data_IF_614263239804
#
_entry.id   IF_614263239804
#
_cell.length_a   1.000
_cell.length_b   1.000
_cell.length_c   1.000
_cell.angle_alpha   90.00
_cell.angle_beta   90.00
_cell.angle_gamma   90.00
#
_symmetry.space_group_name_H-M   'P 1'
#
loop_
_entity.id
_entity.type
_entity.pdbx_description
1 polymer ?
#
# COMPACT_ATOMS: atom_id res chain seq x y z
N UNK A 1 59.87 19.21 -61.33
CA UNK A 1 59.85 20.78 -60.63
C UNK A 1 59.23 19.90 -59.31
N UNK A 2 59.76 19.18 -58.36
CA UNK A 2 59.02 18.90 -57.18
C UNK A 2 59.51 19.75 -56.13
N UNK A 3 58.08 20.53 -55.47
CA UNK A 3 58.10 21.22 -54.07
C UNK A 3 57.15 20.44 -52.86
N UNK A 4 57.08 20.04 -51.92
CA UNK A 4 56.71 20.17 -50.61
C UNK A 4 55.14 20.01 -50.49
N UNK A 5 55.38 18.70 -50.07
CA UNK A 5 54.26 18.00 -49.38
C UNK A 5 54.39 17.44 -47.75
N UNK A 6 55.61 18.32 -47.17
CA UNK A 6 56.04 17.69 -45.93
C UNK A 6 55.09 18.20 -44.81
N UNK A 7 55.20 19.33 -44.90
CA UNK A 7 54.18 20.33 -43.75
C UNK A 7 53.03 19.75 -43.08
N UNK A 8 52.42 19.36 -44.01
CA UNK A 8 50.54 19.22 -43.36
C UNK A 8 50.39 17.83 -43.17
N UNK A 9 51.61 17.07 -42.81
CA UNK A 9 51.26 15.27 -42.64
C UNK A 9 51.75 15.35 -40.96
N UNK A 10 52.57 16.51 -39.97
CA UNK A 10 53.23 16.43 -39.08
C UNK A 10 51.93 17.69 -38.20
N UNK A 11 51.39 18.50 -38.62
CA UNK A 11 50.73 18.80 -38.15
C UNK A 11 49.20 18.16 -37.78
N UNK A 12 48.44 17.19 -38.34
CA UNK A 12 47.48 16.30 -38.17
C UNK A 12 47.97 15.66 -36.82
N UNK A 13 49.47 15.02 -37.14
CA UNK A 13 49.45 14.39 -35.80
C UNK A 13 49.66 14.68 -34.56
N UNK A 14 50.32 16.04 -34.71
CA UNK A 14 50.00 16.71 -33.32
C UNK A 14 48.99 17.04 -33.07
N UNK A 15 47.99 17.52 -33.61
CA UNK A 15 46.38 17.89 -33.32
C UNK A 15 45.43 16.12 -32.55
N UNK A 16 46.50 15.38 -33.39
CA UNK A 16 45.36 14.03 -32.85
C UNK A 16 45.95 13.35 -31.45
N UNK A 17 47.14 13.95 -31.16
CA UNK A 17 47.79 13.31 -29.71
C UNK A 17 47.47 14.51 -28.59
N UNK A 18 47.33 15.77 -28.90
CA UNK A 18 46.78 16.73 -28.09
C UNK A 18 45.07 16.52 -27.52
N UNK A 19 44.43 16.06 -28.57
CA UNK A 19 43.09 15.71 -28.09
C UNK A 19 43.25 14.22 -27.40
N UNK A 20 44.33 13.50 -27.76
CA UNK A 20 44.13 12.42 -27.10
C UNK A 20 44.51 12.36 -25.73
N UNK A 21 45.45 13.02 -25.13
CA UNK A 21 45.61 13.52 -23.37
C UNK A 21 44.38 14.30 -23.19
N UNK A 22 44.08 14.98 -23.51
CA UNK A 22 43.02 15.76 -23.07
C UNK A 22 41.86 15.38 -22.57
N UNK A 23 41.60 14.05 -23.39
CA UNK A 23 40.61 13.36 -22.78
C UNK A 23 40.86 12.33 -21.67
N UNK A 24 41.84 11.76 -21.53
CA UNK A 24 42.31 10.91 -20.43
C UNK A 24 43.32 11.40 -18.99
N UNK A 25 42.82 13.29 -18.74
CA UNK A 25 43.01 14.16 -18.18
C UNK A 25 41.71 14.73 -17.10
N UNK A 26 40.44 14.08 -18.26
CA UNK A 26 39.64 15.00 -17.52
C UNK A 26 38.44 13.18 -16.61
N UNK A 27 39.16 12.24 -16.36
CA UNK A 27 38.80 11.14 -15.72
C UNK A 27 39.55 10.47 -14.03
N UNK A 28 40.00 11.80 -13.78
CA UNK A 28 40.30 11.58 -12.41
C UNK A 28 39.78 13.18 -11.24
N UNK A 29 38.34 13.17 -11.22
CA UNK A 29 38.09 13.91 -10.63
C UNK A 29 37.60 12.98 -9.59
N UNK A 30 38.37 13.10 -7.91
CA UNK A 30 37.98 12.60 -6.94
C UNK A 30 36.69 12.27 -6.78
N UNK A 31 36.14 10.87 -7.10
CA UNK A 31 35.17 10.23 -6.22
C UNK A 31 35.48 9.79 -5.12
N UNK A 32 35.89 10.15 -3.94
CA UNK A 32 35.13 9.86 -3.26
C UNK A 32 34.10 9.73 -2.85
N UNK A 33 34.03 8.29 -2.70
CA UNK A 33 32.35 7.91 -2.59
C UNK A 33 31.53 9.00 -1.73
N UNK A 34 30.75 9.63 -2.19
CA UNK A 34 29.39 10.51 -1.70
C UNK A 34 29.32 9.04 -0.26
N UNK A 35 29.54 10.03 1.48
CA UNK A 35 29.53 9.15 2.27
C UNK A 35 27.62 8.80 2.41
N UNK A 36 27.87 7.27 2.86
CA UNK A 36 26.43 7.14 2.85
C UNK A 36 25.39 7.68 4.08
N UNK A 37 24.42 8.40 3.64
CA UNK A 37 23.26 8.72 4.76
C UNK A 37 22.76 7.54 5.03
N UNK A 38 22.69 7.33 6.45
CA UNK A 38 21.71 6.53 7.11
C UNK A 38 20.65 7.05 8.13
N UNK A 39 19.66 6.82 7.23
CA UNK A 39 17.99 7.07 7.60
C UNK A 39 17.47 6.45 8.80
N UNK A 40 16.56 6.46 9.68
CA UNK A 40 15.75 5.75 10.34
C UNK A 40 14.06 6.25 9.72
N UNK A 41 13.72 5.15 9.45
CA UNK A 41 12.13 5.56 8.63
C UNK A 41 11.41 3.94 9.50
N UNK A 42 9.97 4.64 9.95
CA UNK A 42 9.40 3.93 10.65
C UNK A 42 7.90 3.59 9.26
N UNK A 43 6.96 2.23 9.17
CA UNK A 43 6.05 2.32 7.97
C UNK A 43 5.29 0.85 8.85
N UNK A 44 4.01 0.79 7.80
CA UNK A 44 3.46 -0.11 7.45
C UNK A 44 4.06 -1.40 7.72
N UNK A 45 3.88 -2.20 7.86
CA UNK A 45 4.51 -4.22 8.44
C UNK A 45 4.55 -4.60 5.88
N UNK A 46 3.58 -4.37 5.56
CA UNK A 46 3.36 -4.62 4.22
C UNK A 46 4.85 -4.16 3.55
N UNK A 47 5.48 -2.57 3.44
CA UNK A 47 6.60 -2.43 3.11
C UNK A 47 7.72 -3.11 3.44
N UNK A 48 7.91 -4.06 4.64
CA UNK A 48 9.22 -4.35 5.36
C UNK A 48 9.66 -5.13 3.86
N UNK A 49 8.81 -6.22 2.94
CA UNK A 49 9.76 -7.24 2.33
C UNK A 49 10.31 -6.44 1.46
N UNK A 50 9.99 -4.92 0.89
CA UNK A 50 10.32 -4.36 -0.77
C UNK A 50 11.64 -3.61 0.27
N UNK A 51 11.45 -2.87 1.20
CA UNK A 51 13.10 -2.11 2.29
C UNK A 51 13.93 -3.45 2.30
N UNK A 52 13.86 -4.46 2.64
CA UNK A 52 14.50 -5.41 2.88
C UNK A 52 15.36 -6.01 1.54
N UNK A 53 14.71 -5.84 0.28
CA UNK A 53 15.00 -6.38 -1.08
C UNK A 53 16.68 -6.05 -1.01
N UNK A 54 17.31 -7.14 -1.70
CA UNK A 54 18.80 -6.63 -2.03
C UNK A 54 19.44 -5.67 -3.06
N UNK A 55 17.96 -5.90 -4.16
CA UNK A 55 18.38 -5.07 -5.57
C UNK A 55 17.79 -3.47 -5.12
N UNK A 56 16.41 -3.17 -4.33
CA UNK A 56 16.00 -1.83 -3.62
C UNK A 56 16.98 -1.23 -2.86
N UNK A 57 18.28 -1.65 -1.65
CA UNK A 57 18.67 -1.85 -1.12
C UNK A 57 20.32 -1.09 -1.92
N UNK A 58 20.76 -2.01 -3.30
CA UNK A 58 21.53 -1.73 -3.89
C UNK A 58 21.36 -0.22 -4.58
N UNK A 59 20.22 0.01 -5.05
CA UNK A 59 19.93 1.15 -5.86
C UNK A 59 19.55 1.92 -4.58
N UNK A 60 19.07 2.44 -3.77
CA UNK A 60 18.90 2.99 -2.98
C UNK A 60 20.48 3.58 -2.27
N UNK A 61 21.50 2.62 -2.16
CA UNK A 61 22.93 3.08 -1.77
C UNK A 61 24.12 3.55 -2.95
N UNK A 62 23.68 2.90 -4.02
CA UNK A 62 24.99 3.18 -5.61
C UNK A 62 24.32 3.92 -5.95
N UNK A 63 22.76 4.68 -6.31
CA UNK A 63 22.38 5.87 -7.15
C UNK A 63 22.40 7.25 -5.72
N UNK A 64 21.99 6.94 -4.80
CA UNK A 64 21.11 7.93 -3.56
C UNK A 64 22.31 7.83 -3.01
N UNK A 65 22.88 7.27 -2.64
CA UNK A 65 23.85 7.42 -1.37
C UNK A 65 23.17 7.44 0.06
N UNK A 66 21.85 6.34 0.20
CA UNK A 66 20.88 5.97 1.29
C UNK A 66 21.57 4.55 1.84
N UNK A 67 21.25 4.58 2.64
CA UNK A 67 20.68 3.30 3.71
C UNK A 67 19.87 3.81 4.74
N UNK A 68 18.46 2.78 4.52
CA UNK A 68 17.70 3.06 5.00
C UNK A 68 16.94 1.80 6.53
N UNK A 69 17.40 2.20 7.70
CA UNK A 69 16.86 1.33 8.84
C UNK A 69 15.14 1.60 8.58
N UNK A 70 14.43 0.40 8.74
CA UNK A 70 13.07 0.40 8.68
C UNK A 70 12.72 -0.34 9.50
N UNK A 71 11.86 0.35 10.68
CA UNK A 71 11.00 -0.51 11.73
C UNK A 71 9.47 -0.31 11.31
N UNK A 72 8.38 -1.37 11.63
CA UNK A 72 7.60 -1.64 11.19
C UNK A 72 6.29 -1.07 12.62
N UNK A 73 5.40 -0.64 12.27
CA UNK A 73 4.79 0.48 12.76
C UNK A 73 3.08 0.26 11.97
N UNK A 74 2.30 0.33 13.04
CA UNK A 74 1.03 0.69 12.52
C UNK A 74 0.35 1.97 11.83
N UNK A 75 -0.21 2.79 11.15
CA UNK A 75 0.22 3.96 10.77
C UNK A 75 -0.28 4.92 11.19
N UNK A 76 -1.79 4.50 11.87
CA UNK A 76 -1.89 5.55 13.47
C UNK A 76 -1.57 5.69 14.35
N UNK A 77 -0.88 4.36 14.95
CA UNK A 77 0.29 4.88 16.22
C UNK A 77 1.48 5.37 15.47
N UNK A 78 1.64 5.34 14.20
CA UNK A 78 3.05 6.44 13.63
C UNK A 78 2.57 7.80 13.56
N UNK A 79 1.63 7.91 13.19
CA UNK A 79 0.31 9.38 13.13
C UNK A 79 0.23 10.03 14.28
N UNK A 80 0.16 9.24 15.57
CA UNK A 80 0.07 10.35 16.76
C UNK A 80 1.81 9.80 17.68
N UNK A 81 2.59 9.78 17.20
CA UNK A 81 3.95 9.63 17.84
C UNK A 81 4.39 11.39 18.56
N UNK A 82 4.04 11.64 19.57
CA UNK A 82 4.88 12.81 19.80
C UNK A 82 5.96 13.43 19.25
N UNK A 83 5.72 14.84 18.59
CA UNK A 83 6.84 15.13 18.16
C UNK A 83 8.41 15.17 18.71
N UNK A 84 8.10 15.36 20.17
CA UNK A 84 9.36 15.42 20.79
C UNK A 84 10.07 13.75 20.49
N UNK A 85 9.52 12.86 20.89
CA UNK A 85 9.79 11.47 20.35
C UNK A 85 10.05 11.20 19.70
N UNK A 86 9.50 11.66 18.24
CA UNK A 86 10.42 11.67 16.69
C UNK A 86 11.83 12.11 16.80
N UNK A 87 11.85 13.55 17.45
CA UNK A 87 12.76 14.22 17.71
C UNK A 87 13.98 13.31 18.40
N UNK A 88 13.80 13.08 19.77
CA UNK A 88 14.75 12.26 20.41
C UNK A 88 14.79 10.52 19.74
N UNK A 89 14.28 9.98 19.07
CA UNK A 89 14.33 8.72 18.48
C UNK A 89 14.99 9.29 16.94
N UNK A 90 15.17 10.21 16.69
CA UNK A 90 15.74 10.60 15.44
C UNK A 90 15.64 10.07 14.09
N UNK A 91 14.41 10.35 14.16
CA UNK A 91 13.41 9.37 12.67
C UNK A 91 13.30 10.93 11.96
N UNK A 92 13.66 10.00 10.77
CA UNK A 92 13.55 10.82 9.55
C UNK A 92 12.72 10.95 8.42
N UNK A 93 12.05 9.64 8.79
CA UNK A 93 10.91 9.51 8.03
C UNK A 93 9.44 8.74 8.40
N UNK A 94 8.48 8.72 8.47
CA UNK A 94 7.11 7.79 8.48
C UNK A 94 6.72 7.65 6.88
N UNK A 95 6.25 6.47 7.09
CA UNK A 95 5.73 5.37 6.04
C UNK A 95 4.30 4.96 5.92
N UNK A 96 3.23 6.09 6.69
CA UNK A 96 2.15 4.87 6.68
C UNK A 96 1.63 4.90 5.30
N UNK A 97 0.36 3.74 5.52
CA UNK A 97 -0.31 3.29 4.40
C UNK A 97 -1.10 4.03 3.63
N UNK A 98 -1.46 5.11 4.11
CA UNK A 98 -2.95 6.07 3.36
C UNK A 98 -2.59 7.20 3.77
N UNK A 99 -3.33 8.10 3.29
CA UNK A 99 -3.65 9.62 2.80
C UNK A 99 -4.43 9.83 4.32
N UNK A 100 -5.22 8.98 4.62
CA UNK A 100 -5.92 9.47 5.72
C UNK A 100 -5.09 9.31 7.36
N UNK A 101 -4.14 8.28 7.32
CA UNK A 101 -3.06 8.47 8.01
C UNK A 101 -1.85 9.79 8.25
N UNK A 102 -1.89 10.17 6.67
CA UNK A 102 -1.02 11.58 6.78
C UNK A 102 -1.66 12.35 7.34
N UNK A 103 -3.28 12.34 7.06
CA UNK A 103 -3.78 13.65 7.82
C UNK A 103 -4.34 13.73 8.93
N UNK A 104 -4.14 12.57 9.45
CA UNK A 104 -3.99 12.76 10.96
C UNK A 104 -3.06 13.00 11.66
N UNK A 105 -1.77 12.35 11.04
CA UNK A 105 0.07 13.40 11.71
C UNK A 105 -0.18 14.45 11.54
N UNK A 106 -0.54 14.85 9.99
CA UNK A 106 -0.73 16.66 9.91
C UNK A 106 -1.60 17.48 10.85
N UNK A 107 -2.73 16.92 11.12
CA UNK A 107 -3.56 17.66 12.21
C UNK A 107 -3.34 17.62 13.52
N UNK A 108 -2.96 16.56 13.82
CA UNK A 108 -1.86 16.09 15.29
C UNK A 108 -0.99 16.85 15.59
N UNK A 109 -0.32 17.44 14.80
CA UNK A 109 1.58 18.08 14.39
C UNK A 109 1.47 19.92 14.16
N UNK A 110 2.06 20.12 14.67
CA UNK A 110 2.59 21.41 14.17
C UNK A 110 3.66 21.19 13.45
N UNK A 111 3.35 20.76 12.11
CA UNK A 111 4.34 20.56 10.49
C UNK A 111 5.44 21.94 10.67
N UNK A 112 5.32 23.16 11.21
CA UNK A 112 6.47 24.21 11.33
C UNK A 112 7.33 23.78 11.97
N UNK A 113 7.42 22.53 13.07
CA UNK A 113 8.55 21.77 14.14
C UNK A 113 8.81 20.89 12.82
N UNK A 114 8.70 20.97 11.81
CA UNK A 114 9.94 20.03 10.26
C UNK A 114 10.30 21.22 9.66
N UNK A 115 10.80 21.71 9.78
CA UNK A 115 11.50 22.72 8.54
C UNK A 115 11.01 22.07 7.13
N UNK A 116 12.28 20.82 7.23
CA UNK A 116 12.30 19.81 6.13
C UNK A 116 10.91 19.06 5.47
N UNK A 117 9.65 19.39 6.33
CA UNK A 117 8.21 18.68 6.02
C UNK A 117 8.18 18.05 4.61
N UNK A 118 8.16 17.57 3.98
CA UNK A 118 7.71 17.10 2.52
C UNK A 118 6.63 15.59 2.47
N UNK A 119 5.64 15.77 1.80
CA UNK A 119 4.68 14.35 2.15
C UNK A 119 4.61 13.98 0.52
N UNK A 120 4.97 12.50 -0.10
CA UNK A 120 4.21 12.25 -0.97
C UNK A 120 4.26 10.69 -1.10
N UNK A 121 3.24 10.56 -2.31
CA UNK A 121 2.90 9.09 -2.72
C UNK A 121 3.26 8.38 -3.47
N UNK A 122 4.22 7.53 -3.02
CA UNK A 122 5.25 6.84 -4.05
C UNK A 122 4.61 5.38 -4.48
N UNK A 123 3.87 4.83 -3.86
CA UNK A 123 2.98 3.55 -3.87
C UNK A 123 1.94 3.25 -3.43
N UNK A 124 0.85 2.54 -4.25
CA UNK A 124 -0.51 2.38 -3.90
C UNK A 124 -0.76 1.20 -4.58
N UNK A 125 -2.14 0.93 -3.32
CA UNK A 125 -3.14 -0.64 -3.41
C UNK A 125 -4.30 0.10 -2.91
N UNK A 126 -4.92 -1.08 -4.19
CA UNK A 126 -6.57 -0.98 -3.53
C UNK A 126 -6.56 -1.66 -2.38
N UNK A 127 -7.56 -1.44 -1.05
CA UNK A 127 -8.45 -2.57 -0.73
C UNK A 127 -9.25 -3.44 -1.05
N UNK A 128 -8.83 -4.54 -1.06
CA UNK A 128 -9.72 -5.61 -1.23
C UNK A 128 -10.10 -6.79 -0.48
N UNK A 129 -11.38 -7.36 -0.37
CA UNK A 129 -11.98 -8.70 0.05
C UNK A 129 -11.56 -9.93 -0.42
N UNK A 130 -10.13 -10.56 0.32
CA UNK A 130 -10.73 -11.83 0.16
C UNK A 130 -11.17 -13.02 0.68
N UNK A 131 -11.83 -13.69 -0.36
CA UNK A 131 -12.67 -15.02 -0.03
C UNK A 131 -12.18 -16.44 -0.65
N UNK A 132 -12.70 -17.35 -0.17
CA UNK A 132 -12.67 -18.90 -0.84
C UNK A 132 -13.31 -18.79 -1.68
N UNK A 133 -13.41 -19.80 -2.32
CA UNK A 133 -14.28 -19.93 -3.36
C UNK A 133 -15.65 -20.36 -3.16
N UNK A 134 -16.06 -21.08 -2.06
CA UNK A 134 -17.18 -21.59 -1.79
C UNK A 134 -17.67 -20.34 -1.05
N UNK A 135 -17.37 -19.41 -0.46
CA UNK A 135 -18.01 -18.59 0.00
C UNK A 135 -17.80 -17.05 -0.83
N UNK A 136 -17.26 -17.06 -2.33
CA UNK A 136 -17.06 -15.99 -3.46
C UNK A 136 -18.76 -16.93 -4.20
N UNK A 137 -18.43 -17.61 -4.33
CA UNK A 137 -19.50 -18.89 -5.15
C UNK A 137 -20.71 -18.40 -4.79
N UNK A 138 -21.38 -18.45 -3.01
CA UNK A 138 -22.08 -18.26 -2.59
C UNK A 138 -22.97 -16.51 -2.67
N UNK A 139 -21.80 -15.51 -2.45
CA UNK A 139 -22.25 -14.13 -2.80
C UNK A 139 -22.48 -13.92 -4.08
N UNK A 140 -21.81 -14.12 -5.01
CA UNK A 140 -22.62 -14.48 -6.44
C UNK A 140 -23.52 -15.06 -6.68
N UNK A 141 -24.18 -15.91 -6.59
CA UNK A 141 -25.41 -16.32 -6.40
C UNK A 141 -26.24 -15.50 -5.52
N UNK A 142 -26.21 -14.73 -4.50
CA UNK A 142 -26.80 -14.09 -3.66
C UNK A 142 -26.85 -12.45 -4.55
N UNK A 143 -25.96 -12.33 -5.73
CA UNK A 143 -25.63 -11.09 -6.33
C UNK A 143 -25.19 -10.07 -5.39
N UNK A 144 -24.65 -10.64 -4.79
CA UNK A 144 -23.59 -9.43 -3.75
C UNK A 144 -22.38 -9.17 -4.86
N UNK A 145 -22.15 -10.29 -5.04
CA UNK A 145 -20.88 -10.20 -6.43
C UNK A 145 -21.12 -10.17 -7.31
N UNK A 146 -20.06 -9.66 -8.51
CA UNK A 146 -20.15 -9.92 -9.71
C UNK A 146 -18.90 -10.18 -10.20
N UNK A 147 -18.97 -10.94 -11.38
CA UNK A 147 -17.89 -11.37 -11.75
C UNK A 147 -17.97 -10.72 -13.62
N UNK A 148 -16.47 -9.91 -13.64
CA UNK A 148 -16.65 -8.71 -14.70
C UNK A 148 -15.00 -9.57 -15.42
N UNK A 149 -15.03 -9.74 -16.62
CA UNK A 149 -13.53 -10.42 -17.47
C UNK A 149 -12.77 -11.06 -16.13
N UNK A 150 -13.67 -12.11 -15.57
CA UNK A 150 -12.46 -12.96 -15.12
C UNK A 150 -12.42 -12.54 -13.54
N UNK A 151 -12.42 -10.75 -13.20
CA UNK A 151 -12.34 -10.52 -11.79
C UNK A 151 -14.04 -10.13 -11.02
N UNK A 152 -13.78 -10.46 -9.92
CA UNK A 152 -14.70 -10.48 -9.18
C UNK A 152 -14.95 -8.93 -8.48
N UNK A 153 -16.11 -8.29 -8.43
CA UNK A 153 -16.23 -7.27 -7.62
C UNK A 153 -18.01 -7.45 -6.72
N UNK A 154 -17.91 -6.26 -5.43
CA UNK A 154 -19.26 -6.81 -4.77
C UNK A 154 -19.43 -5.51 -5.03
N UNK A 155 -20.60 -5.45 -5.57
CA UNK A 155 -21.56 -4.71 -6.31
C UNK A 155 -22.65 -4.17 -5.37
N UNK A 156 -22.85 -5.01 -4.19
CA UNK A 156 -23.52 -4.35 -3.41
C UNK A 156 -23.08 -4.93 -1.89
N UNK A 157 -21.97 -3.62 -1.32
CA UNK A 157 -21.24 -3.73 -0.26
C UNK A 157 -22.16 -3.35 0.86
N UNK A 158 -23.15 -2.56 0.53
CA UNK A 158 -24.25 -2.19 1.66
C UNK A 158 -25.20 -3.60 2.25
N UNK A 159 -25.57 -4.08 1.28
CA UNK A 159 -25.96 -5.08 1.12
C UNK A 159 -25.44 -6.59 2.27
N UNK A 160 -24.46 -6.93 1.92
CA UNK A 160 -23.58 -7.83 2.35
C UNK A 160 -23.62 -7.36 4.14
N UNK A 161 -22.97 -5.91 4.20
CA UNK A 161 -22.65 -5.64 5.68
C UNK A 161 -23.99 -5.65 6.76
N UNK A 162 -25.24 -4.51 6.11
CA UNK A 162 -26.43 -4.48 7.09
C UNK A 162 -27.18 -6.01 6.87
N UNK A 163 -27.34 -6.35 5.80
CA UNK A 163 -28.65 -7.65 6.05
C UNK A 163 -27.55 -9.10 6.08
N UNK A 164 -26.09 -9.01 6.35
CA UNK A 164 -25.74 -10.28 6.76
C UNK A 164 -24.81 -10.49 7.75
N UNK A 165 -23.62 -9.05 7.79
CA UNK A 165 -22.58 -8.92 8.82
C UNK A 165 -23.18 -8.37 9.68
N UNK A 166 -23.47 -7.88 9.94
CA UNK A 166 -24.08 -6.95 11.26
C UNK A 166 -25.32 -7.67 12.10
N UNK A 167 -25.77 -8.24 11.31
CA UNK A 167 -27.10 -9.45 12.62
C UNK A 167 -26.16 -10.44 12.18
N UNK A 168 -24.90 -10.92 11.72
CA UNK A 168 -23.91 -12.37 12.57
C UNK A 168 -24.56 -13.41 11.52
N UNK A 169 -25.15 -13.29 10.58
CA UNK A 169 -25.83 -14.33 9.61
C UNK A 169 -24.84 -15.31 9.20
N UNK A 170 -25.67 -16.60 9.56
CA UNK A 170 -24.57 -17.77 8.87
C UNK A 170 -24.37 -18.03 7.56
N UNK A 171 -23.49 -18.72 6.75
CA UNK A 171 -23.74 -19.05 5.49
C UNK A 171 -24.93 -19.40 5.10
N UNK A 172 -25.33 -20.18 6.00
CA UNK A 172 -26.62 -21.43 5.21
C UNK A 172 -27.90 -20.35 4.64
N UNK A 173 -28.19 -18.63 5.34
CA UNK A 173 -28.61 -17.66 4.67
C UNK A 173 -28.40 -17.98 3.26
N UNK A 174 -26.84 -17.17 2.65
CA UNK A 174 -26.74 -17.37 1.25
C UNK A 174 -26.46 -19.12 0.54
N UNK A 175 -27.18 -19.93 0.97
CA UNK A 175 -27.15 -21.38 0.52
C UNK A 175 -25.69 -22.05 0.56
N UNK A 176 -24.74 -21.95 1.55
CA UNK A 176 -23.48 -22.59 1.88
C UNK A 176 -23.77 -23.00 3.08
N UNK A 177 -24.12 -23.80 3.63
CA UNK A 177 -24.29 -24.66 4.55
C UNK A 177 -22.86 -25.27 5.01
N UNK A 178 -22.05 -25.35 4.41
CA UNK A 178 -20.77 -26.32 4.82
C UNK A 178 -19.58 -25.12 4.96
N UNK A 179 -20.49 -23.71 4.91
CA UNK A 179 -19.57 -22.82 5.42
C UNK A 179 -19.80 -22.84 7.23
N UNK A 180 -18.67 -23.15 8.08
CA UNK A 180 -18.94 -22.75 9.36
C UNK A 180 -19.09 -21.03 9.71
N UNK A 181 -19.76 -20.99 10.58
CA UNK A 181 -19.65 -19.96 11.47
C UNK A 181 -21.02 -18.65 10.47
N UNK A 182 -20.65 -17.80 11.58
CA UNK A 182 -21.47 -16.23 10.73
C UNK A 182 -20.70 -15.78 9.59
N UNK A 183 -21.37 -14.90 8.74
CA UNK A 183 -20.82 -14.19 7.55
C UNK A 183 -19.79 -12.81 8.28
N UNK A 184 -18.97 -12.76 7.96
CA UNK A 184 -17.51 -11.81 8.79
C UNK A 184 -16.71 -11.35 7.88
N UNK A 185 -16.46 -9.71 8.06
CA UNK A 185 -15.28 -9.66 7.34
C UNK A 185 -14.34 -9.52 8.88
N UNK A 186 -13.28 -10.11 9.00
CA UNK A 186 -12.11 -10.23 9.44
C UNK A 186 -11.27 -8.93 9.34
N UNK A 187 -9.98 -7.99 9.44
CA UNK A 187 -8.95 -7.74 9.68
C UNK A 187 -8.14 -7.19 10.82
N UNK A 188 -7.71 -6.15 9.69
CA UNK A 188 -6.15 -5.99 11.66
C UNK A 188 -7.34 -5.03 12.35
N UNK A 189 -6.35 -4.31 13.56
CA UNK A 189 -7.23 -3.60 14.78
C UNK A 189 -7.14 -2.08 13.98
N UNK A 190 -7.83 -1.27 13.83
CA UNK A 190 -8.37 -0.15 13.21
C UNK A 190 -8.07 0.98 14.43
N UNK A 191 -7.54 0.41 15.34
CA UNK A 191 -6.97 1.82 16.31
C UNK A 191 -5.25 2.11 16.24
N UNK A 192 -4.82 0.95 15.52
CA UNK A 192 -3.29 0.99 15.40
C UNK A 192 -3.54 0.93 13.94
N UNK A 193 -3.95 -0.12 12.93
CA UNK A 193 -3.30 -0.55 11.52
C UNK A 193 -4.64 -0.43 11.06
N UNK A 194 -3.65 0.39 9.30
CA UNK A 194 -4.47 1.02 8.17
C UNK A 194 -5.80 0.11 7.50
N UNK A 195 -5.38 -1.28 7.52
CA UNK A 195 -6.24 -1.73 6.69
C UNK A 195 -7.46 -2.19 7.05
N UNK A 196 -7.61 -2.26 8.62
CA UNK A 196 -8.78 -2.40 9.56
C UNK A 196 -9.31 -1.11 9.23
N UNK A 197 -8.49 0.19 9.00
CA UNK A 197 -9.28 1.26 9.04
C UNK A 197 -9.99 1.80 8.24
N UNK A 198 -9.34 1.60 6.89
CA UNK A 198 -9.69 1.73 5.26
C UNK A 198 -10.66 0.92 5.17
N UNK A 199 -11.10 -0.66 6.02
CA UNK A 199 -12.35 -1.54 6.26
C UNK A 199 -13.42 -0.13 6.46
N UNK A 200 -13.22 0.10 7.79
CA UNK A 200 -14.19 1.10 8.29
C UNK A 200 -14.24 2.47 7.72
N UNK A 201 -13.58 3.12 6.75
CA UNK A 201 -13.65 4.23 6.31
C UNK A 201 -15.02 4.20 4.89
N UNK A 202 -14.29 2.46 4.37
CA UNK A 202 -15.04 1.90 3.14
C UNK A 202 -16.39 1.42 3.58
N UNK A 203 -16.65 1.12 4.73
CA UNK A 203 -18.09 0.76 5.43
C UNK A 203 -18.72 1.86 5.42
N UNK A 204 -18.16 2.89 6.02
CA UNK A 204 -18.58 3.83 6.65
C UNK A 204 -19.34 4.81 5.05
N UNK A 205 -18.68 4.75 4.21
CA UNK A 205 -19.01 5.29 3.11
C UNK A 205 -20.23 4.86 2.54
N UNK A 206 -20.17 3.12 2.11
CA UNK A 206 -21.25 3.00 1.72
C UNK A 206 -22.47 2.72 2.72
N UNK A 207 -22.69 2.67 3.62
CA UNK A 207 -23.95 2.97 4.53
C UNK A 207 -24.35 3.73 4.73
N UNK A 208 -23.39 5.57 4.70
CA UNK A 208 -23.82 6.31 4.92
C UNK A 208 -23.79 7.49 4.28
N UNK A 209 -22.94 7.39 3.22
CA UNK A 209 -23.10 8.52 2.11
C UNK A 209 -24.33 8.28 1.14
N UNK A 210 -24.90 9.55 0.37
CA UNK A 210 -25.65 9.76 -0.39
C UNK A 210 -25.35 8.57 -2.29
N UNK A 211 -24.00 9.17 -2.66
CA UNK A 211 -23.31 8.30 -3.16
C UNK A 211 -22.41 7.99 -3.04
N UNK A 212 -22.03 6.95 -3.05
CA UNK A 212 -20.60 6.20 -2.66
C UNK A 212 -19.69 6.63 -3.02
N UNK A 213 -19.53 6.79 -4.04
CA UNK A 213 -18.54 7.35 -4.64
C UNK A 213 -17.57 8.69 -4.21
N UNK A 214 -18.51 8.81 -3.32
CA UNK A 214 -18.16 10.80 -2.31
C UNK A 214 -17.85 10.04 -1.03
N UNK A 215 -17.09 10.84 -0.54
CA UNK A 215 -16.84 10.29 1.32
C UNK A 215 -18.09 11.35 1.69
N UNK A 216 -18.90 10.96 2.73
CA UNK A 216 -20.35 11.28 3.36
C UNK A 216 -19.77 12.26 4.05
N UNK A 217 -20.31 13.27 4.34
CA UNK A 217 -20.64 14.85 5.34
C UNK A 217 -19.66 14.10 6.45
N UNK A 218 -20.28 15.59 7.53
CA UNK A 218 -19.87 15.29 8.76
C UNK A 218 -21.62 14.56 9.25
N UNK A 219 -22.48 15.33 8.89
CA UNK A 219 -23.87 14.41 9.55
C UNK A 219 -24.20 12.91 9.09
N UNK A 220 -24.09 12.76 7.94
CA UNK A 220 -24.00 11.41 7.30
C UNK A 220 -23.20 10.48 7.67
N UNK A 221 -21.72 10.82 8.29
CA UNK A 221 -20.83 10.38 8.82
C UNK A 221 -21.43 9.75 10.49
N UNK A 222 -21.88 10.73 10.94
CA UNK A 222 -22.56 10.82 12.48
C UNK A 222 -23.46 9.87 12.44
N UNK A 223 -24.54 9.64 11.27
CA UNK A 223 -25.51 8.58 11.54
C UNK A 223 -25.12 7.69 11.01
N UNK A 224 -23.95 6.86 10.82
CA UNK A 224 -23.73 5.85 10.60
C UNK A 224 -22.54 5.29 11.28
N UNK A 225 -22.26 5.67 12.18
CA UNK A 225 -21.41 5.20 13.21
C UNK A 225 -22.08 4.53 14.24
N UNK A 226 -22.77 4.19 14.26
CA UNK A 226 -23.32 2.84 15.35
C UNK A 226 -23.29 1.84 14.52
N UNK A 227 -23.77 2.36 13.02
CA UNK A 227 -23.60 0.88 12.00
C UNK A 227 -22.33 0.00 11.86
N UNK A 228 -21.67 1.06 11.78
CA UNK A 228 -19.92 0.82 11.42
C UNK A 228 -18.88 0.32 13.14
N UNK A 229 -19.71 0.72 14.12
CA UNK A 229 -19.37 0.17 15.47
C UNK A 229 -19.98 -1.07 15.88
N UNK A 230 -21.28 -1.58 15.35
CA UNK A 230 -21.98 -3.02 15.07
C UNK A 230 -20.75 -3.63 13.95
N UNK A 231 -20.18 -2.83 13.16
CA UNK A 231 -19.57 -3.88 12.49
C UNK A 231 -18.30 -4.26 12.80
N UNK A 232 -17.68 -3.66 13.15
CA UNK A 232 -16.22 -3.72 14.02
C UNK A 232 -16.35 -4.43 14.98
N UNK A 233 -17.27 -4.73 16.07
CA UNK A 233 -17.60 -5.23 16.96
C UNK A 233 -18.04 -6.99 16.64
N UNK A 234 -18.22 -7.06 15.02
CA UNK A 234 -18.44 -8.03 14.85
C UNK A 234 -17.16 -8.78 14.26
N UNK A 235 -16.74 -8.35 14.16
CA UNK A 235 -15.14 -8.85 12.98
C UNK A 235 -14.50 -9.74 14.34
N UNK A 236 -14.40 -9.70 15.18
CA UNK A 236 -14.04 -10.51 16.56
C UNK A 236 -12.79 -10.46 16.67
N UNK A 237 -11.82 -11.24 17.02
CA UNK A 237 -10.19 -11.12 16.92
C UNK A 237 -9.73 -10.42 15.59
N UNK A 238 -8.74 -9.46 15.62
CA UNK A 238 -8.65 -8.46 15.07
C UNK A 238 -6.52 -9.04 14.97
N UNK A 239 -6.13 -9.29 13.91
CA UNK A 239 -4.59 -9.17 14.18
C UNK A 239 -3.87 -7.49 13.99
N UNK A 240 -2.77 -7.33 14.99
CA UNK A 240 -1.87 -6.25 14.76
C UNK A 240 -1.43 -5.70 13.57
N UNK A 241 -1.12 -6.61 12.70
CA UNK A 241 -0.45 -6.15 10.96
C UNK A 241 -1.44 -7.05 10.14
N UNK A 242 -1.42 -6.27 8.84
CA UNK A 242 -1.66 -6.96 8.10
C UNK A 242 -1.19 -7.83 7.48
N UNK A 243 0.11 -8.04 7.24
CA UNK A 243 0.69 -9.01 7.06
C UNK A 243 0.51 -10.33 7.50
N UNK A 244 0.36 -10.19 8.92
CA UNK A 244 0.23 -11.07 9.67
C UNK A 244 -1.02 -11.95 10.01
N UNK A 245 -2.15 -10.88 9.49
CA UNK A 245 -3.56 -11.34 9.77
C UNK A 245 -3.86 -11.58 8.43
N UNK A 246 -3.36 -11.37 7.35
CA UNK A 246 -3.30 -12.09 6.12
C UNK A 246 -3.15 -13.80 5.65
N UNK A 247 -1.96 -13.61 6.12
CA UNK A 247 -1.04 -15.28 6.70
C UNK A 247 -2.13 -16.06 7.43
N UNK A 248 -2.51 -15.69 8.30
CA UNK A 248 -3.75 -16.07 9.90
C UNK A 248 -4.73 -16.72 8.96
N UNK A 249 -5.06 -15.87 8.28
CA UNK A 249 -6.46 -16.33 7.16
C UNK A 249 -6.27 -17.45 6.00
N UNK A 250 -4.71 -17.02 5.75
CA UNK A 250 -4.54 -18.22 4.38
C UNK A 250 -4.40 -19.79 5.18
N UNK A 251 -4.07 -19.72 6.67
CA UNK A 251 -3.46 -20.22 7.01
C UNK A 251 -5.25 -21.61 7.97
N UNK A 252 -5.95 -20.98 8.29
CA UNK A 252 -6.97 -20.95 9.23
C UNK A 252 -8.40 -21.72 8.11
N UNK A 253 -7.82 -21.00 6.63
CA UNK A 253 -9.08 -21.48 5.69
C UNK A 253 -9.91 -20.61 5.54
N UNK A 254 -10.88 -20.50 4.34
CA UNK A 254 -11.56 -19.32 4.02
C UNK A 254 -12.60 -19.15 4.56
N UNK A 255 -13.37 -19.85 5.77
CA UNK A 255 -14.61 -19.18 5.97
C UNK A 255 -15.54 -18.42 6.82
N UNK A 256 -14.10 -17.47 6.55
CA UNK A 256 -14.60 -15.92 6.68
C UNK A 256 -13.58 -15.14 5.57
N UNK A 257 -14.81 -13.79 5.38
CA UNK A 257 -13.85 -13.19 4.27
C UNK A 257 -12.67 -12.11 5.24
N UNK A 258 -11.97 -11.44 4.44
CA UNK A 258 -10.59 -10.63 5.05
C UNK A 258 -10.18 -9.59 4.04
N UNK A 259 -10.48 -8.87 5.03
CA UNK A 259 -10.32 -7.42 4.54
C UNK A 259 -8.76 -6.86 4.39
N UNK A 260 -7.95 -6.39 3.20
CA UNK A 260 -6.62 -6.44 3.27
C UNK A 260 -6.32 -5.56 1.89
N UNK A 261 -5.46 -5.39 1.62
CA UNK A 261 -4.39 -5.35 0.34
C UNK A 261 -4.35 -5.70 -0.91
N UNK A 262 -4.63 -5.75 -1.85
CA UNK A 262 -4.12 -6.30 -3.16
C UNK A 262 -2.83 -6.57 -3.19
N UNK A 263 -1.81 -5.93 -2.53
CA UNK A 263 -0.58 -6.66 -3.01
C UNK A 263 0.31 -7.62 -1.95
N UNK A 264 -0.77 -8.17 -1.09
CA UNK A 264 -0.57 -9.36 -0.29
C UNK A 264 -0.37 -10.58 -1.11
N UNK A 265 -2.06 -11.10 -1.69
CA UNK A 265 -1.88 -12.35 -2.35
C UNK A 265 -0.65 -12.28 -3.65
N UNK A 266 -0.33 -11.17 -4.02
CA UNK A 266 0.80 -11.46 -5.17
C UNK A 266 1.87 -11.64 -5.02
N UNK A 267 2.65 -10.59 -3.77
CA UNK A 267 3.68 -11.08 -3.04
C UNK A 267 3.45 -12.24 -2.46
N UNK A 268 2.41 -13.19 -1.60
CA UNK A 268 2.63 -14.36 -1.82
C UNK A 268 2.92 -15.27 -2.60
N UNK A 269 1.93 -15.16 -4.00
CA UNK A 269 2.37 -15.37 -5.12
C UNK A 269 3.34 -15.90 -6.07
N UNK A 270 4.40 -14.21 -5.82
CA UNK A 270 5.64 -14.58 -5.99
C UNK A 270 6.52 -15.15 -4.93
N UNK A 271 6.31 -15.28 -3.59
CA UNK A 271 7.07 -16.13 -3.03
C UNK A 271 6.83 -17.99 -3.14
N UNK A 272 5.52 -18.15 -3.89
CA UNK A 272 5.43 -19.45 -3.99
C UNK A 272 5.55 -20.08 -5.83
N UNK A 273 6.30 -19.07 -6.24
CA UNK A 273 6.62 -19.15 -7.99
C UNK A 273 7.16 -20.36 -8.35
N UNK A 274 8.49 -20.83 -7.28
CA UNK A 274 8.88 -22.01 -7.89
C UNK A 274 8.44 -23.57 -7.13
N UNK A 275 7.39 -23.16 -6.49
CA UNK A 275 6.34 -24.17 -5.82
C UNK A 275 4.95 -24.43 -6.04
N UNK A 276 4.77 -24.88 -7.10
CA UNK A 276 3.47 -25.18 -7.65
C UNK A 276 2.52 -25.62 -7.10
N UNK A 277 2.34 -26.93 -6.01
CA UNK A 277 1.59 -27.25 -5.01
C UNK A 277 1.10 -25.95 -4.44
N UNK A 278 1.45 -25.24 -3.59
CA UNK A 278 1.74 -24.07 -2.65
C UNK A 278 0.92 -22.89 -3.49
N UNK A 279 1.70 -22.80 -4.71
CA UNK A 279 0.81 -21.88 -5.59
C UNK A 279 -0.47 -22.02 -6.10
N UNK A 280 -1.19 -23.49 -6.27
CA UNK A 280 -2.38 -24.12 -6.46
C UNK A 280 -3.00 -24.07 -5.60
N UNK A 281 -2.78 -24.38 -3.80
CA UNK A 281 -3.61 -24.16 -2.98
C UNK A 281 -3.89 -22.69 -2.69
N UNK A 282 -2.95 -21.75 -2.73
CA UNK A 282 -3.11 -20.36 -2.78
C UNK A 282 -4.40 -20.08 -3.47
N UNK A 283 -4.10 -20.49 -4.80
CA UNK A 283 -5.74 -19.91 -5.68
C UNK A 283 -5.88 -20.28 -6.14
N UNK A 284 -6.68 -21.74 -5.05
CA UNK A 284 -7.47 -22.61 -4.93
C UNK A 284 -8.61 -22.08 -3.83
N UNK A 285 -7.80 -21.32 -2.96
CA UNK A 285 -8.36 -20.82 -1.27
C UNK A 285 -8.75 -19.40 -1.31
N UNK A 286 -7.73 -18.72 -2.38
CA UNK A 286 -7.48 -16.98 -1.87
C UNK A 286 -8.37 -16.61 -3.46
N UNK A 287 -9.77 -16.16 -3.60
CA UNK A 287 -9.93 -15.09 -4.73
C UNK A 287 -9.97 -13.80 -3.94
N UNK A 288 -9.59 -12.89 -5.22
CA UNK A 288 -9.99 -10.93 -4.74
C UNK A 288 -11.19 -10.97 -4.95
N UNK A 289 -11.60 -10.42 -4.01
CA UNK A 289 -13.09 -9.34 -4.38
C UNK A 289 -12.73 -7.72 -4.38
N UNK A 290 -12.69 -7.31 -5.02
CA UNK A 290 -13.30 -5.66 -5.31
C UNK A 290 -14.24 -5.17 -4.58
N UNK A 291 -14.35 -4.34 -3.70
CA UNK A 291 -15.71 -3.33 -3.32
C UNK A 291 -15.50 -2.40 -4.66
N UNK A 292 -16.91 -2.25 -5.23
CA UNK A 292 -17.10 -1.40 -5.99
C UNK A 292 -17.99 -0.47 -5.60
N UNK A 293 -17.85 1.10 -4.99
CA UNK A 293 -16.15 1.08 -5.35
C UNK A 293 -14.79 0.76 -4.11
N UNK A 294 -13.69 0.86 -4.30
CA UNK A 294 -12.69 0.74 -3.06
C UNK A 294 -12.17 1.97 -2.80
N UNK A 295 -11.24 1.76 -1.48
CA UNK A 295 -10.82 2.85 -1.17
C UNK A 295 -8.91 2.43 -1.40
N UNK A 296 -8.31 3.87 -2.19
CA UNK A 296 -6.63 2.80 -3.05
C UNK A 296 -6.10 3.83 -1.56
N UNK A 297 -5.04 2.71 -1.38
CA UNK A 297 -4.19 3.02 -0.01
C UNK A 297 -2.75 3.35 -0.94
N UNK A 298 -3.10 4.89 -0.66
CA UNK A 298 -1.25 5.75 -1.45
C UNK A 298 -0.43 5.81 -0.89
N UNK A 299 0.08 4.96 -0.04
CA UNK A 299 1.39 4.57 1.10
C UNK A 299 2.02 6.39 0.91
N UNK A 300 2.08 7.47 1.16
CA UNK A 300 2.64 8.65 1.86
C UNK A 300 3.73 8.57 2.49
N UNK A 301 4.84 8.76 1.79
CA UNK A 301 6.30 9.18 2.48
C UNK A 301 5.93 10.33 2.95
N UNK A 302 6.19 10.40 4.92
CA UNK A 302 6.38 12.07 5.11
C UNK A 302 8.06 12.20 5.77
N UNK A 303 8.52 12.97 5.00
CA UNK A 303 10.32 13.14 5.02
C UNK A 303 9.92 14.12 6.43
N UNK A 304 10.89 13.74 7.27
CA UNK A 304 10.59 15.09 8.40
C UNK A 304 12.34 15.50 8.36
N UNK A 305 13.08 15.48 7.75
CA UNK A 305 14.47 15.82 7.62
C UNK A 305 14.89 16.09 6.21
N UNK A 306 15.51 16.83 5.67
CA UNK A 306 16.08 17.14 4.29
C UNK A 306 16.73 15.88 3.96
N UNK A 307 17.74 15.04 4.74
CA UNK A 307 18.03 13.90 4.14
C UNK A 307 16.80 12.83 3.83
N UNK A 308 15.68 12.96 3.80
CA UNK A 308 14.70 12.15 3.96
C UNK A 308 14.11 12.19 2.43
N UNK A 309 14.37 13.40 2.02
CA UNK A 309 13.86 13.94 0.27
C UNK A 309 14.47 12.80 -0.68
N UNK A 310 15.44 12.91 -0.43
CA UNK A 310 16.46 11.82 -1.03
C UNK A 310 15.81 10.33 -1.50
N UNK A 311 15.31 9.78 -0.32
CA UNK A 311 14.30 8.86 -0.07
C UNK A 311 13.30 8.78 -1.09
N UNK A 312 12.69 9.90 -0.73
CA UNK A 312 11.30 9.92 -1.68
C UNK A 312 11.36 10.40 -3.28
N UNK A 313 12.56 11.06 -3.58
CA UNK A 313 12.96 10.56 -5.39
C UNK A 313 13.45 8.94 -5.38
N UNK A 314 14.46 8.49 -4.41
CA UNK A 314 14.73 7.08 -4.85
C UNK A 314 13.44 6.38 -5.46
N UNK A 315 12.30 6.41 -4.30
CA UNK A 315 11.88 5.52 -3.92
C UNK A 315 10.60 5.74 -5.71
N UNK A 316 10.82 6.92 -6.09
CA UNK A 316 10.33 6.87 -7.48
C UNK A 316 11.19 6.52 -8.72
N UNK A 317 12.02 6.05 -8.56
CA UNK A 317 13.23 5.41 -9.41
C UNK A 317 12.40 4.15 -10.42
N UNK A 318 12.47 4.60 -11.80
CA UNK A 318 11.82 3.25 -11.88
C UNK A 318 12.17 1.94 -11.86
N UNK A 319 13.68 1.45 -11.54
CA UNK A 319 13.89 0.35 -11.31
C UNK A 319 13.50 -0.43 -9.65
N UNK A 320 12.89 0.48 -8.52
CA UNK A 320 12.54 0.18 -7.97
C UNK A 320 10.95 0.33 -7.47
N UNK A 321 10.60 1.50 -8.66
CA UNK A 321 8.99 1.00 -9.04
C UNK A 321 8.49 -0.44 -9.63
N UNK A 322 9.24 -1.25 -10.59
CA UNK A 322 9.18 -2.50 -11.03
C UNK A 322 9.91 -3.13 -10.23
N UNK A 323 10.50 -3.35 -9.32
CA UNK A 323 10.48 -3.73 -8.27
C UNK A 323 9.54 -3.90 -7.48
N UNK A 324 8.75 -2.79 -6.80
CA UNK A 324 7.80 -3.13 -6.12
C UNK A 324 6.09 -3.56 -6.83
N UNK A 325 6.01 -3.09 -7.93
CA UNK A 325 5.23 -4.01 -9.00
C UNK A 325 5.56 -5.60 -9.23
N UNK A 326 6.75 -6.29 -9.50
CA UNK A 326 6.58 -7.33 -10.09
C UNK A 326 7.15 -8.38 -8.86
N UNK A 327 7.63 -7.83 -7.78
CA UNK A 327 8.19 -8.49 -6.36
C UNK A 327 6.69 -8.25 -5.22
N UNK A 328 6.78 -7.29 -5.39
CA UNK A 328 5.32 -7.14 -3.91
C UNK A 328 4.00 -6.40 -4.81
N UNK A 329 3.59 -6.17 -5.54
CA UNK A 329 2.66 -5.69 -6.37
C UNK A 329 1.58 -4.76 -5.82
N UNK A 330 2.73 -3.85 -4.88
CA UNK A 330 2.76 -2.66 -5.20
C UNK A 330 1.93 -1.81 -6.61
N UNK A 331 1.08 -1.07 -6.99
CA UNK A 331 0.82 -0.30 -7.98
C UNK A 331 1.90 0.98 -7.88
N UNK A 332 2.13 1.64 -8.71
CA UNK A 332 2.74 2.95 -8.21
C UNK A 332 1.87 4.13 -8.73
N UNK A 333 2.01 4.93 -7.55
CA UNK A 333 1.25 6.34 -7.49
C UNK A 333 1.94 7.37 -8.49
N UNK A 334 2.75 6.85 -9.06
CA UNK A 334 4.07 8.05 -9.82
C UNK A 334 4.02 7.84 -11.40
N UNK A 335 3.72 6.54 -11.45
CA UNK A 335 4.24 5.95 -12.83
C UNK A 335 2.76 5.32 -13.23
N UNK A 336 1.60 6.21 -14.09
CA UNK A 336 0.30 5.81 -14.11
C UNK A 336 0.76 4.50 -15.45
N UNK A 337 0.02 3.02 -15.19
CA UNK A 337 0.30 2.59 -16.26
C UNK A 337 1.25 1.24 -16.05
N UNK A 338 2.20 1.40 -15.67
CA UNK A 338 3.35 0.57 -14.75
C UNK A 338 3.08 -0.88 -14.07
N UNK A 339 2.21 -0.53 -13.50
CA UNK A 339 1.14 -1.61 -13.30
C UNK A 339 0.38 -2.61 -14.24
N UNK A 340 0.76 -3.81 -14.99
CA UNK A 340 0.45 -4.77 -15.95
C UNK A 340 -0.14 -6.16 -15.19
N UNK A 341 -1.52 -5.98 -15.38
CA UNK A 341 -2.67 -7.56 -14.46
C UNK A 341 -1.62 -8.76 -15.37
N UNK A 342 -1.44 -8.49 -16.54
CA UNK A 342 -1.00 -9.97 -16.96
C UNK A 342 0.40 -10.34 -16.39
N UNK A 343 1.26 -9.34 -15.05
CA UNK A 343 2.42 -10.17 -14.94
C UNK A 343 1.74 -10.98 -13.74
N UNK A 344 0.70 -10.89 -13.65
CA UNK A 344 0.29 -12.09 -12.80
C UNK A 344 -1.21 -12.69 -13.40
N UNK A 345 -0.64 -13.30 -14.35
CA UNK A 345 -2.46 -13.71 -15.01
C UNK A 345 -2.48 -15.06 -14.44
N UNK A 346 -2.20 -15.60 -13.22
CA UNK A 346 -2.49 -16.41 -12.31
C UNK A 346 -3.85 -16.22 -11.74
N UNK A 347 -3.94 -15.10 -11.28
CA UNK A 347 -4.75 -14.11 -10.66
C UNK A 347 -5.97 -13.05 -11.37
N UNK A 348 -6.79 -12.96 -11.38
CA UNK A 348 -7.62 -12.22 -12.14
C UNK A 348 -7.53 -11.09 -11.65
N UNK A 349 -6.75 -9.95 -11.88
CA UNK A 349 -6.47 -8.50 -11.52
C UNK A 349 -7.44 -7.41 -11.98
N UNK A 350 -8.35 -6.68 -11.65
CA UNK A 350 -9.02 -5.09 -11.80
C UNK A 350 -7.51 -4.03 -12.35
N UNK A 351 -7.58 -3.91 -13.78
CA UNK A 351 -6.75 -3.14 -14.07
C UNK A 351 -6.47 -1.81 -13.74
N UNK A 352 -8.16 -1.07 -13.27
CA UNK A 352 -8.70 0.04 -12.76
C UNK A 352 -9.80 -0.11 -12.12
N UNK A 353 -10.18 -0.91 -10.74
CA UNK A 353 -11.24 -0.70 -9.98
C UNK A 353 -11.74 1.16 -9.97
N UNK A 354 -12.88 1.04 -9.81
CA UNK A 354 -13.77 1.78 -9.42
C UNK A 354 -13.20 2.55 -7.77
N UNK A 355 -13.09 3.27 -7.47
CA UNK A 355 -12.85 4.18 -6.15
C UNK A 355 -13.26 4.89 -5.69
N UNK A 356 -13.41 5.25 -4.60
CA UNK A 356 -14.25 6.36 -3.48
C UNK A 356 -12.73 6.86 -3.13
N UNK A 357 -12.72 8.15 -2.41
CA UNK A 357 -11.61 9.40 -1.84
C UNK A 357 -12.02 8.89 -0.45
N UNK A 358 -11.59 8.43 0.23
CA UNK A 358 -10.75 8.04 2.12
C UNK A 358 -11.91 9.34 2.38
N UNK A 359 -12.77 9.57 3.45
CA UNK A 359 -13.02 10.56 4.46
C UNK A 359 -12.22 11.40 4.56
N UNK A 360 -12.41 12.64 4.56
CA UNK A 360 -11.15 14.02 5.45
C UNK A 360 -11.29 13.73 6.87
N UNK A 361 -10.47 14.56 6.67
CA UNK A 361 -9.38 14.52 8.48
C UNK A 361 -10.99 14.85 9.67
N UNK A 362 -11.81 15.47 9.55
CA UNK A 362 -12.42 15.54 10.21
C UNK A 362 -13.79 14.42 10.79
N UNK A 363 -13.54 13.84 9.67
CA UNK A 363 -14.49 12.09 9.57
C UNK A 363 -13.60 11.06 10.28
N UNK A 364 -12.26 11.08 9.49
CA UNK A 364 -11.23 10.01 9.76
C UNK A 364 -11.38 10.32 11.67
N UNK A 365 -11.25 11.64 12.35
CA UNK A 365 -11.31 12.18 13.94
C UNK A 365 -12.55 11.08 14.81
N UNK A 366 -14.00 11.22 13.96
CA UNK A 366 -14.87 10.64 14.67
C UNK A 366 -14.68 8.76 14.15
N UNK A 367 -14.21 8.76 13.24
CA UNK A 367 -14.49 6.95 13.19
C UNK A 367 -13.04 6.92 14.23
N UNK A 368 -12.08 7.41 14.28
CA UNK A 368 -10.92 6.67 15.76
C UNK A 368 -11.46 7.23 16.83
N UNK A 369 -12.24 8.38 17.31
CA UNK A 369 -12.99 8.21 18.79
C UNK A 369 -14.36 7.24 18.64
N UNK A 370 -14.96 7.21 17.61
CA UNK A 370 -16.01 5.66 17.68
C UNK A 370 -15.01 4.44 18.03
N UNK A 371 -14.09 3.94 17.35
CA UNK A 371 -13.50 2.81 17.58
C UNK A 371 -12.51 2.58 19.04
N UNK A 372 -11.90 3.75 19.31
CA UNK A 372 -10.76 4.01 20.64
C UNK A 372 -11.74 4.06 21.57
N UNK A 373 -12.54 5.14 21.71
CA UNK A 373 -13.44 5.79 22.89
C UNK A 373 -14.58 5.53 23.21
N UNK A 374 -15.27 4.52 21.97
CA UNK A 374 -16.67 4.65 21.83
C UNK A 374 -17.42 5.58 22.17
N UNK A 375 -17.24 6.83 21.50
CA UNK A 375 -17.45 7.86 21.26
C UNK A 375 -18.28 8.24 19.75
N UNK A 376 -19.43 6.88 19.21
CA UNK A 376 -20.19 7.04 18.25
C UNK A 376 -21.69 7.18 17.85
N UNK A 377 -21.45 8.67 18.60
CA UNK A 377 -22.68 9.64 18.40
C UNK A 377 -22.26 10.74 18.04
#
# INVERSE_FOLDING_TARGET
>A
MNRSRLPVLIAIVVAVTAIAVGVVVIRDSNDTPAAVQQLTCSGGSEKSSLMADGEVRAVLRDRYGLEVRFDKRGSYDLAQIPTEQLRNQKIDCLWPSSASARSVFETSHDTAAFPDYRAESVLETPEVIYAGAAATDALVRAGIVARRDNTYYIVDFKRLLLDFVLPKQKWTALGAPDLAGPIRIASTDPKSSNSGFTLLQLELTVIASGDVFQPPTVSEARSGLPAVRGLYDAQGLQSDSSDGGFREWLIQGAASLYAGYENQILQQLVGYRDNGPATEALLANARLLYPDPTIFNSNPILALTAPAHRLITALQDPKIQSIAWQRYGFRSATQLGAAHAADFAQIPLATQPRSTTPPRADITQLLLACVRDSQCS
#
